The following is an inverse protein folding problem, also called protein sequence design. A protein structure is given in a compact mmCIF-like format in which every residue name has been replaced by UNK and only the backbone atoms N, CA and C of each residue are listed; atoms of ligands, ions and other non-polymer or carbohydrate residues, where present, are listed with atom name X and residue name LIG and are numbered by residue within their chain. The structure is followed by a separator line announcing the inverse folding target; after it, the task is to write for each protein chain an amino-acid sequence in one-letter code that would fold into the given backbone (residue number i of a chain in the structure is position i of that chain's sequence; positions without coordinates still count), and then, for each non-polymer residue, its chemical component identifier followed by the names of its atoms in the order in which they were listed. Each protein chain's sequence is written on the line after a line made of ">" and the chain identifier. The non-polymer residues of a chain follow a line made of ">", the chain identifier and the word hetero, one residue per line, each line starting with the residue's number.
data_IF_207155074665
#
_entry.id   IF_207155074665
#
_cell.length_a   1.000
_cell.length_b   1.000
_cell.length_c   1.000
_cell.angle_alpha   90.00
_cell.angle_beta   90.00
_cell.angle_gamma   90.00
#
_symmetry.space_group_name_H-M   'P 1'
#
loop_
_entity.id
_entity.type
_entity.pdbx_description
1 polymer ?
#
# COMPACT_ATOMS: atom_id res chain seq x y z
N UNK A 1 -43.78 -14.30 -34.47
CA UNK A 1 -42.79 -14.93 -34.81
C UNK A 1 -41.17 -14.20 -34.74
N UNK A 2 -40.47 -14.19 -33.57
CA UNK A 2 -39.17 -13.62 -33.82
C UNK A 2 -38.97 -12.18 -33.66
N UNK A 3 -38.66 -11.47 -32.22
CA UNK A 3 -37.85 -10.45 -32.02
C UNK A 3 -36.30 -10.67 -32.48
N UNK A 4 -35.92 -9.33 -32.92
CA UNK A 4 -34.27 -9.37 -32.45
C UNK A 4 -33.93 -8.13 -31.83
N UNK A 5 -33.12 -7.74 -31.43
CA UNK A 5 -32.10 -8.61 -30.84
C UNK A 5 -31.42 -8.03 -29.56
N UNK A 6 -30.53 -8.94 -28.79
CA UNK A 6 -29.37 -8.35 -28.02
C UNK A 6 -29.39 -7.22 -26.58
N UNK A 7 -29.52 -7.63 -26.06
CA UNK A 7 -28.82 -8.62 -25.22
C UNK A 7 -27.99 -7.78 -24.39
N UNK A 8 -27.93 -6.89 -23.33
CA UNK A 8 -27.00 -5.66 -23.24
C UNK A 8 -25.53 -6.88 -22.76
N UNK A 9 -24.44 -6.74 -23.82
CA UNK A 9 -22.92 -7.10 -23.36
C UNK A 9 -22.52 -6.24 -22.51
N UNK A 10 -22.65 -6.14 -21.82
CA UNK A 10 -22.16 -5.41 -20.51
C UNK A 10 -20.58 -6.47 -20.33
N UNK A 11 -19.79 -6.34 -21.14
CA UNK A 11 -18.49 -7.40 -20.97
C UNK A 11 -18.15 -6.45 -19.56
N UNK A 12 -17.44 -7.36 -18.62
CA UNK A 12 -16.79 -6.81 -17.45
C UNK A 12 -15.65 -6.06 -18.41
N UNK A 13 -15.41 -4.62 -17.72
CA UNK A 13 -14.41 -3.66 -18.53
C UNK A 13 -13.31 -4.43 -17.33
N UNK A 14 -12.23 -4.87 -18.47
CA UNK A 14 -10.88 -5.01 -17.54
C UNK A 14 -10.17 -4.14 -16.66
N UNK A 15 -10.51 -2.62 -17.14
CA UNK A 15 -10.19 -1.90 -16.28
C UNK A 15 -10.05 -1.79 -14.91
N UNK A 16 -11.21 -2.61 -14.30
CA UNK A 16 -10.99 -3.02 -13.32
C UNK A 16 -9.88 -3.73 -12.36
N UNK A 17 -9.40 -4.61 -13.36
CA UNK A 17 -8.38 -5.62 -12.37
C UNK A 17 -6.99 -4.75 -12.96
N UNK A 18 -6.78 -3.38 -12.96
CA UNK A 18 -5.51 -2.89 -13.56
C UNK A 18 -5.70 -1.41 -12.07
N UNK A 19 -6.00 -1.67 -10.95
CA UNK A 19 -5.40 -0.60 -10.20
C UNK A 19 -4.34 -1.24 -9.00
N UNK A 20 -2.76 -1.15 -9.39
CA UNK A 20 -1.88 -1.44 -9.02
C UNK A 20 -1.50 -0.26 -7.83
N UNK A 21 -3.06 0.98 -7.70
CA UNK A 21 -3.02 1.81 -7.22
C UNK A 21 -2.87 1.79 -5.36
N UNK A 22 -3.12 0.30 -4.78
CA UNK A 22 -3.80 0.55 -3.57
C UNK A 22 -2.38 0.76 -2.13
N UNK A 23 -1.21 0.14 -3.06
CA UNK A 23 -0.35 -0.27 -1.98
C UNK A 23 0.96 0.74 -1.82
N UNK A 24 0.83 1.56 -2.33
CA UNK A 24 1.91 2.59 -2.34
C UNK A 24 1.16 3.70 -1.40
N UNK A 25 -0.14 3.55 -1.20
CA UNK A 25 -1.32 4.58 -0.47
C UNK A 25 -1.12 4.07 1.19
N UNK A 26 -1.29 2.19 0.83
CA UNK A 26 -1.18 1.96 2.40
C UNK A 26 0.07 1.68 3.31
N UNK A 27 0.96 1.74 2.18
CA UNK A 27 2.74 2.39 2.64
C UNK A 27 2.64 3.78 3.45
N UNK A 28 2.39 4.70 2.78
CA UNK A 28 1.82 6.12 2.94
C UNK A 28 1.75 6.07 4.15
N UNK A 29 -0.12 6.04 4.57
CA UNK A 29 -0.58 6.03 5.61
C UNK A 29 0.09 5.36 6.71
N UNK A 30 1.67 3.94 6.59
CA UNK A 30 1.32 3.34 7.52
C UNK A 30 2.41 4.06 8.06
N UNK A 31 3.57 5.08 7.88
CA UNK A 31 4.41 5.93 7.49
C UNK A 31 3.85 6.65 8.65
N UNK A 32 2.80 7.60 8.13
CA UNK A 32 1.86 8.85 8.80
C UNK A 32 1.38 8.46 10.20
N UNK A 33 1.34 7.08 10.15
CA UNK A 33 0.69 6.04 11.46
C UNK A 33 2.35 6.23 12.75
N UNK A 34 3.02 5.94 11.96
CA UNK A 34 4.50 5.22 12.91
C UNK A 34 4.88 6.79 13.21
N UNK A 35 4.64 7.71 12.33
CA UNK A 35 5.71 9.27 12.48
C UNK A 35 4.82 9.81 13.83
N UNK A 36 3.56 9.71 13.77
CA UNK A 36 2.63 10.18 14.95
C UNK A 36 2.83 9.57 15.91
N UNK A 37 2.86 8.08 16.45
CA UNK A 37 2.85 7.72 17.32
C UNK A 37 4.84 7.92 17.99
N UNK A 38 5.52 8.87 17.04
CA UNK A 38 6.54 9.05 17.42
C UNK A 38 7.21 10.37 18.15
N UNK A 39 5.52 11.29 17.79
CA UNK A 39 5.43 12.54 18.11
C UNK A 39 5.04 12.42 19.85
N UNK A 40 4.13 11.63 20.01
CA UNK A 40 4.08 10.98 21.47
C UNK A 40 5.12 10.06 22.64
N UNK A 41 6.25 10.16 21.72
CA UNK A 41 7.35 9.35 22.27
C UNK A 41 8.10 10.42 23.43
N UNK A 42 7.89 11.28 23.29
CA UNK A 42 8.34 12.28 24.03
C UNK A 42 7.89 12.66 25.58
N UNK A 43 6.78 12.07 25.85
CA UNK A 43 6.20 12.19 26.67
C UNK A 43 5.69 10.70 27.41
N UNK A 44 6.62 9.65 27.26
CA UNK A 44 6.55 8.13 27.52
C UNK A 44 8.09 8.09 28.53
N UNK A 45 8.02 7.09 29.24
CA UNK A 45 9.66 7.06 30.05
C UNK A 45 10.44 6.62 28.77
N UNK A 46 11.77 6.99 28.83
CA UNK A 46 13.09 6.54 28.49
C UNK A 46 13.38 5.12 27.97
N UNK A 47 12.73 4.53 28.88
CA UNK A 47 12.92 2.67 28.17
C UNK A 47 12.00 2.33 27.17
N UNK A 48 11.23 3.05 26.68
CA UNK A 48 9.91 3.19 25.67
C UNK A 48 9.87 3.68 24.17
N UNK A 49 11.00 4.42 24.45
CA UNK A 49 11.30 5.18 23.26
C UNK A 49 12.09 4.14 22.00
N UNK A 50 13.33 3.53 22.56
CA UNK A 50 14.03 2.12 22.00
C UNK A 50 12.83 1.32 21.23
N UNK A 51 11.73 0.78 21.79
CA UNK A 51 10.63 0.08 21.67
C UNK A 51 10.06 0.63 20.13
N UNK A 52 9.61 2.15 20.57
CA UNK A 52 9.12 3.20 19.59
C UNK A 52 9.61 3.41 18.12
N UNK A 53 10.95 3.65 18.05
CA UNK A 53 11.40 3.43 17.20
C UNK A 53 12.35 2.34 16.88
N UNK A 54 12.43 1.85 17.04
CA UNK A 54 12.67 -0.08 16.50
C UNK A 54 11.34 -0.46 15.58
N UNK A 55 10.04 0.00 16.02
CA UNK A 55 8.89 -0.34 15.63
C UNK A 55 8.56 0.50 14.10
N UNK A 56 8.93 1.75 14.15
CA UNK A 56 8.98 2.46 13.22
C UNK A 56 10.07 2.61 11.97
N UNK A 57 11.30 1.69 12.41
CA UNK A 57 12.71 1.04 11.80
C UNK A 57 12.11 0.37 10.95
N UNK A 58 11.45 -0.62 11.66
CA UNK A 58 10.68 -1.89 10.56
C UNK A 58 9.65 -1.65 9.83
N UNK A 59 8.88 -0.85 10.03
CA UNK A 59 7.63 -0.50 9.57
C UNK A 59 8.03 0.39 8.10
N UNK A 60 9.35 1.45 8.06
CA UNK A 60 10.18 1.78 6.94
C UNK A 60 10.97 0.77 6.49
N UNK A 61 11.28 0.20 6.92
CA UNK A 61 12.25 -0.93 6.17
C UNK A 61 11.67 -1.98 5.34
N UNK A 62 10.27 -2.32 5.84
CA UNK A 62 9.42 -3.38 5.32
C UNK A 62 8.89 -2.33 3.95
N UNK A 63 8.33 -1.58 4.40
CA UNK A 63 7.56 -0.23 3.06
C UNK A 63 8.55 0.08 1.95
N UNK A 64 10.00 0.21 2.34
CA UNK A 64 11.07 0.37 1.32
C UNK A 64 11.14 -1.06 0.47
N UNK A 65 11.20 -2.24 1.01
CA UNK A 65 11.43 -3.47 0.53
C UNK A 65 10.12 -3.67 -0.49
N UNK A 66 9.04 -3.45 0.38
CA UNK A 66 7.76 -3.31 -0.64
C UNK A 66 8.23 -2.65 -2.13
N UNK A 67 8.19 -1.34 -1.85
CA UNK A 67 8.40 -0.22 -3.13
C UNK A 67 9.82 -1.03 -3.98
N UNK A 68 10.62 -0.97 -3.67
CA UNK A 68 11.82 -1.89 -3.95
C UNK A 68 11.01 -3.41 -4.84
N UNK A 69 10.56 -4.30 -4.61
CA UNK A 69 9.64 -5.31 -5.05
C UNK A 69 9.06 -4.97 -5.90
N UNK A 70 7.93 -3.94 -6.29
CA UNK A 70 7.31 -3.32 -7.06
C UNK A 70 8.20 -2.48 -8.40
N UNK A 71 9.50 -2.12 -8.35
CA UNK A 71 9.86 -1.00 -8.86
C UNK A 71 10.92 -2.61 -9.73
N UNK A 72 11.45 -3.39 -8.93
CA UNK A 72 12.15 -4.70 -9.95
C UNK A 72 11.23 -5.43 -10.44
N UNK A 73 10.19 -5.82 -9.98
CA UNK A 73 8.83 -6.40 -10.92
C UNK A 73 8.44 -5.85 -11.86
N UNK A 74 8.12 -4.41 -11.58
CA UNK A 74 8.12 -3.69 -13.32
C UNK A 74 9.49 -3.21 -14.42
N UNK A 75 10.37 -4.13 -14.15
CA UNK A 75 11.45 -4.33 -14.92
C UNK A 75 11.91 -5.53 -15.46
N UNK A 76 11.03 -6.41 -15.11
CA UNK A 76 11.23 -7.75 -15.58
C UNK A 76 10.47 -8.38 -17.35
N UNK A 77 9.57 -7.79 -17.59
CA UNK A 77 8.87 -7.49 -18.61
C UNK A 77 9.29 -7.09 -20.42
N UNK A 78 10.25 -7.67 -20.48
CA UNK A 78 10.89 -7.21 -22.03
C UNK A 78 11.07 -8.47 -22.87
#
# INVERSE_FOLDING_TARGET
>A
MTSPGQGGSHAPNPSMLARPSDDGSAAEHAIGEALARLDEVRELPVADHVERFEAVHTALSDALSKAENMLSGSTGGG
#
